data_IF_422706697650
#
_entry.id   IF_422706697650
#
_cell.length_a   1.000
_cell.length_b   1.000
_cell.length_c   1.000
_cell.angle_alpha   90.00
_cell.angle_beta   90.00
_cell.angle_gamma   90.00
#
_symmetry.space_group_name_H-M   'P 1'
#
loop_
_entity.id
_entity.type
_entity.pdbx_description
1 polymer ?
#
# COMPACT_ATOMS: atom_id res chain seq x y z
N UNK A 1 -13.31 9.82 36.02
CA UNK A 1 -14.21 8.25 35.48
C UNK A 1 -13.50 8.57 34.15
N UNK A 2 -12.22 7.45 34.36
CA UNK A 2 -11.51 7.06 32.98
C UNK A 2 -12.60 6.24 32.10
N UNK A 3 -12.48 7.09 31.16
CA UNK A 3 -12.77 6.19 29.65
C UNK A 3 -12.51 5.01 29.48
N UNK A 4 -12.72 3.87 29.80
CA UNK A 4 -12.15 2.66 29.55
C UNK A 4 -12.35 2.37 28.30
N UNK A 5 -11.25 2.81 27.54
CA UNK A 5 -11.25 1.71 26.18
C UNK A 5 -11.15 0.54 25.96
N UNK A 6 -12.14 0.12 25.78
CA UNK A 6 -11.49 -1.21 25.66
C UNK A 6 -10.04 -2.17 24.74
N UNK A 7 -9.48 -2.36 25.62
CA UNK A 7 -8.00 -3.31 24.99
C UNK A 7 -8.00 -3.09 23.24
N UNK A 8 -9.35 -3.95 22.73
CA UNK A 8 -9.16 -3.87 21.34
C UNK A 8 -10.10 -3.16 20.64
N UNK A 9 -10.46 -2.41 21.09
CA UNK A 9 -10.48 -1.17 20.37
C UNK A 9 -9.19 0.18 20.27
N UNK A 10 -8.62 0.03 21.23
CA UNK A 10 -7.04 0.95 20.69
C UNK A 10 -6.32 0.10 19.78
N UNK A 11 -5.88 -1.02 20.27
CA UNK A 11 -5.31 -1.99 19.33
C UNK A 11 -5.92 -2.16 17.35
N UNK A 12 -6.82 -1.97 17.78
CA UNK A 12 -7.57 -1.27 16.09
C UNK A 12 -7.40 -0.29 15.49
N UNK A 13 -7.69 0.70 16.25
CA UNK A 13 -7.12 2.17 15.77
C UNK A 13 -5.60 2.01 15.02
N UNK A 14 -4.42 1.72 16.21
CA UNK A 14 -3.66 2.06 15.89
C UNK A 14 -2.97 1.02 14.74
N UNK A 15 -3.56 -0.41 14.58
CA UNK A 15 -3.47 -1.22 13.36
C UNK A 15 -3.90 0.04 11.99
N UNK A 16 -5.29 0.61 12.15
CA UNK A 16 -5.50 1.04 11.11
C UNK A 16 -4.74 2.46 11.04
N UNK A 17 -4.71 3.17 11.73
CA UNK A 17 -3.20 4.39 11.68
C UNK A 17 -2.34 3.52 11.02
N UNK A 18 -1.45 2.69 11.22
CA UNK A 18 -0.50 2.26 10.89
C UNK A 18 -0.90 1.79 9.29
N UNK A 19 -2.14 0.75 9.18
CA UNK A 19 -2.13 0.71 7.95
C UNK A 19 -2.30 2.05 6.64
N UNK A 20 -3.35 2.87 7.15
CA UNK A 20 -3.22 4.01 6.51
C UNK A 20 -2.06 4.47 6.52
N UNK A 21 -1.34 4.87 7.31
CA UNK A 21 0.67 5.18 6.90
C UNK A 21 1.06 4.41 5.92
N UNK A 22 1.12 3.62 5.74
CA UNK A 22 1.59 2.53 4.56
C UNK A 22 1.03 2.78 3.33
N UNK A 23 -0.31 2.76 3.33
CA UNK A 23 -0.95 3.28 2.33
C UNK A 23 -0.44 4.38 1.59
N UNK A 24 -0.38 5.20 2.03
CA UNK A 24 -0.35 6.53 2.12
C UNK A 24 1.51 6.91 1.15
N UNK A 25 2.51 6.22 1.66
CA UNK A 25 3.91 5.66 1.37
C UNK A 25 3.70 5.40 0.49
N UNK A 26 3.22 4.00 -0.36
CA UNK A 26 2.71 3.64 -1.36
C UNK A 26 2.24 4.74 -2.32
N UNK A 27 1.24 5.50 -2.15
CA UNK A 27 0.59 6.40 -3.16
C UNK A 27 2.06 7.94 -3.49
N UNK A 28 2.69 7.56 -2.38
CA UNK A 28 3.54 8.78 -2.56
C UNK A 28 5.08 8.22 -3.55
N UNK A 29 5.32 7.53 -3.35
CA UNK A 29 6.51 6.83 -3.57
C UNK A 29 6.28 5.59 -4.80
N UNK A 30 5.37 4.76 -5.33
CA UNK A 30 5.50 3.63 -5.97
C UNK A 30 5.40 4.79 -7.73
N UNK A 31 4.14 5.57 -7.58
CA UNK A 31 4.11 6.58 -8.84
C UNK A 31 5.16 7.05 -9.49
N UNK A 32 6.37 7.70 -8.34
CA UNK A 32 7.39 8.34 -9.28
C UNK A 32 8.47 7.10 -9.25
N UNK A 33 8.37 5.97 -8.55
CA UNK A 33 9.39 5.14 -9.42
C UNK A 33 8.82 4.09 -10.51
N UNK A 34 7.90 3.83 -10.55
CA UNK A 34 6.64 3.56 -11.69
C UNK A 34 7.90 4.72 -13.12
N UNK A 35 7.54 6.09 -12.71
CA UNK A 35 7.87 7.18 -13.90
C UNK A 35 9.25 6.85 -14.18
N UNK A 36 10.25 6.73 -13.25
CA UNK A 36 11.80 6.58 -13.14
C UNK A 36 11.59 5.43 -14.06
N UNK A 37 10.95 3.89 -14.06
CA UNK A 37 11.66 2.82 -14.72
C UNK A 37 11.19 3.06 -16.07
N UNK A 38 10.09 3.98 -16.38
CA UNK A 38 9.69 3.94 -17.85
C UNK A 38 9.71 5.11 -18.60
N UNK A 39 10.84 5.68 -17.65
CA UNK A 39 11.65 6.81 -18.63
C UNK A 39 13.67 5.98 -19.17
N UNK A 40 13.44 5.44 -18.20
CA UNK A 40 14.79 4.40 -18.33
C UNK A 40 14.23 3.42 -19.44
N UNK A 41 13.59 2.78 -19.40
CA UNK A 41 13.60 1.84 -20.68
C UNK A 41 13.66 1.55 -22.01
N UNK A 42 13.62 3.29 -22.69
CA UNK A 42 13.25 3.29 -23.59
C UNK A 42 14.68 3.74 -24.14
N UNK A 43 15.82 4.15 -22.94
CA UNK A 43 17.12 4.66 -23.56
C UNK A 43 17.83 3.75 -23.28
N UNK A 44 17.49 2.34 -23.23
CA UNK A 44 18.35 1.09 -23.35
C UNK A 44 18.40 0.51 -25.32
N UNK A 45 18.94 1.14 -25.34
CA UNK A 45 19.23 0.57 -27.40
C UNK A 45 20.40 -0.55 -27.31
N UNK A 46 20.55 -1.10 -28.35
CA UNK A 46 21.35 -1.82 -29.11
C UNK A 46 20.85 -3.36 -29.13
N UNK A 47 21.35 -4.54 -29.94
CA UNK A 47 20.83 -5.56 -29.74
C UNK A 47 21.79 -6.50 -28.87
N UNK A 48 22.26 -6.37 -27.81
CA UNK A 48 23.30 -7.10 -26.74
C UNK A 48 22.46 -7.69 -26.10
N UNK A 49 22.88 -9.11 -25.51
CA UNK A 49 22.24 -9.94 -24.57
C UNK A 49 22.66 -9.22 -23.26
N UNK A 50 23.25 -8.42 -22.88
CA UNK A 50 23.14 -7.20 -21.74
C UNK A 50 22.06 -6.29 -21.38
N UNK A 51 21.88 -5.92 -22.99
CA UNK A 51 20.93 -4.69 -22.80
C UNK A 51 19.44 -5.68 -22.68
N UNK A 52 19.15 -6.70 -23.45
CA UNK A 52 18.17 -7.53 -23.34
C UNK A 52 18.12 -7.81 -21.69
N UNK A 53 19.21 -8.24 -21.11
CA UNK A 53 18.52 -8.67 -19.71
C UNK A 53 18.13 -7.57 -18.77
N UNK A 54 19.11 -6.31 -19.46
CA UNK A 54 18.22 -4.87 -18.07
C UNK A 54 17.07 -4.28 -18.55
N UNK A 55 16.80 -4.74 -20.11
CA UNK A 55 14.87 -4.59 -20.42
C UNK A 55 13.88 -5.50 -19.86
N UNK A 56 14.58 -6.84 -20.16
CA UNK A 56 13.57 -7.81 -19.05
C UNK A 56 13.26 -7.52 -17.76
N UNK A 57 14.75 -6.92 -16.86
CA UNK A 57 14.31 -6.58 -15.47
C UNK A 57 13.79 -6.04 -15.23
N UNK A 58 13.64 -4.61 -16.52
CA UNK A 58 12.87 -2.91 -15.90
C UNK A 58 11.19 -3.48 -16.65
N UNK A 59 11.10 -4.22 -17.49
CA UNK A 59 9.83 -4.55 -17.96
C UNK A 59 9.47 -5.50 -16.17
N UNK A 60 9.84 -6.07 -16.13
CA UNK A 60 9.67 -6.92 -14.76
C UNK A 60 9.20 -5.79 -13.79
N UNK A 61 10.26 -5.10 -13.17
CA UNK A 61 10.27 -3.84 -11.94
C UNK A 61 9.01 -3.38 -12.74
N UNK A 62 8.57 -2.74 -13.57
CA UNK A 62 7.48 -1.81 -14.03
C UNK A 62 6.16 -2.44 -13.72
N UNK A 63 6.09 -3.93 -14.59
CA UNK A 63 4.64 -4.76 -14.10
C UNK A 63 4.65 -4.60 -12.31
N UNK A 64 5.72 -4.95 -11.35
CA UNK A 64 5.62 -5.00 -10.68
C UNK A 64 5.47 -4.18 -9.48
N UNK A 65 5.44 -2.49 -9.88
CA UNK A 65 5.31 -1.27 -9.64
C UNK A 65 3.70 -0.74 -9.85
N UNK A 66 3.27 -1.49 -11.10
CA UNK A 66 1.73 -1.38 -11.67
C UNK A 66 1.09 -2.10 -10.86
N UNK A 67 1.09 -3.47 -10.27
CA UNK A 67 0.71 -4.37 -9.41
C UNK A 67 0.61 -3.68 -8.22
N UNK A 68 1.52 -3.21 -7.69
CA UNK A 68 1.81 -2.48 -6.79
C UNK A 68 0.46 -1.54 -6.68
N UNK A 69 0.30 -0.76 -7.10
CA UNK A 69 -0.44 1.01 -7.35
C UNK A 69 -1.91 -0.44 -7.04
N UNK A 70 -2.02 -1.25 -7.99
CA UNK A 70 -3.43 -1.52 -8.18
C UNK A 70 -3.87 -2.01 -6.76
N UNK A 71 -2.72 -2.45 -5.86
CA UNK A 71 -3.05 -3.44 -4.53
C UNK A 71 -3.84 -2.00 -3.78
N UNK A 72 -2.62 -1.01 -3.49
CA UNK A 72 -3.08 -0.22 -2.73
C UNK A 72 -3.95 0.68 -2.97
N UNK A 73 -4.39 0.90 -4.22
CA UNK A 73 -5.69 1.47 -5.18
C UNK A 73 -6.73 0.51 -4.70
N UNK A 74 -6.72 -0.77 -4.64
CA UNK A 74 -7.77 -1.54 -3.75
C UNK A 74 -8.50 -1.63 -2.58
N UNK A 75 -7.45 -0.97 -2.11
CA UNK A 75 -7.34 -1.22 -0.26
C UNK A 75 -7.79 0.33 -0.03
N UNK A 76 -7.80 1.14 -0.67
CA UNK A 76 -8.71 2.34 -0.44
C UNK A 76 -10.10 2.54 -0.08
N UNK A 77 -10.83 1.84 -0.36
CA UNK A 77 -12.45 1.72 0.27
C UNK A 77 -11.91 1.46 0.98
N UNK A 78 -12.19 0.24 1.85
CA UNK A 78 -11.65 -0.64 3.24
C UNK A 78 -11.26 0.54 4.16
N UNK A 79 -9.90 1.30 3.56
CA UNK A 79 -9.76 2.32 4.13
C UNK A 79 -10.68 3.17 4.99
N UNK A 80 -11.17 3.87 4.07
CA UNK A 80 -12.11 4.78 3.75
C UNK A 80 -13.78 4.48 4.55
N UNK A 81 -13.94 3.20 4.27
CA UNK A 81 -15.01 2.43 5.21
C UNK A 81 -14.66 2.69 6.61
N UNK A 82 -13.35 1.80 7.11
CA UNK A 82 -13.01 1.98 8.78
C UNK A 82 -12.82 3.09 9.44
N UNK A 83 -12.67 4.01 8.81
CA UNK A 83 -12.68 5.67 8.68
C UNK A 83 -13.81 6.01 9.21
N UNK A 84 -14.46 6.17 8.41
CA UNK A 84 -16.27 6.28 8.61
C UNK A 84 -16.97 5.63 10.11
N UNK A 85 -16.42 3.72 10.18
CA UNK A 85 -16.66 3.44 11.50
C UNK A 85 -15.89 4.25 12.82
N UNK A 86 -14.63 4.38 12.70
CA UNK A 86 -14.29 4.67 13.77
C UNK A 86 -14.82 6.43 14.14
N UNK A 87 -15.09 7.16 12.88
CA UNK A 87 -15.69 8.37 13.32
C UNK A 87 -16.72 8.05 13.79
N UNK A 88 -17.87 7.00 13.74
CA UNK A 88 -19.02 6.71 14.43
C UNK A 88 -18.98 6.36 16.00
N UNK A 89 -18.14 5.39 16.43
CA UNK A 89 -17.54 4.79 17.29
C UNK A 89 -17.36 6.51 18.20
N UNK A 90 -16.34 7.31 17.43
CA UNK A 90 -15.94 8.57 18.04
C UNK A 90 -16.84 9.76 18.93
N UNK A 91 -18.32 9.29 17.64
CA UNK A 91 -19.76 10.18 18.11
C UNK A 91 -20.68 10.02 18.63
N UNK A 92 -20.93 8.55 19.10
CA UNK A 92 -21.82 8.08 20.17
C UNK A 92 -21.04 7.85 21.43
N UNK A 93 -22.12 8.26 22.89
CA UNK A 93 -21.81 7.93 24.11
C UNK A 93 -22.19 6.68 24.38
N UNK A 94 -21.07 6.04 25.36
CA UNK A 94 -21.49 4.95 25.92
C UNK A 94 -22.44 4.99 26.29
N UNK A 95 -23.76 4.19 26.06
CA UNK A 95 -24.73 3.90 26.45
C UNK A 95 -24.81 2.49 26.41
N UNK A 96 -25.67 1.64 27.87
CA UNK A 96 -25.63 -0.07 28.47
C UNK A 96 -26.06 -0.21 26.94
N UNK A 97 -27.35 0.40 26.20
CA UNK A 97 -28.16 -0.18 25.43
C UNK A 97 -27.26 0.14 23.73
N UNK A 98 -26.25 0.61 23.98
CA UNK A 98 -25.45 0.59 22.55
C UNK A 98 -24.48 -0.02 22.46
N UNK A 99 -23.98 -1.32 23.76
CA UNK A 99 -23.19 -2.26 24.00
C UNK A 99 -22.93 -2.76 22.68
N UNK A 100 -24.39 -3.36 22.28
CA UNK A 100 -24.35 -4.93 21.36
C UNK A 100 -24.25 -3.85 19.83
N UNK A 101 -24.67 -2.44 19.63
CA UNK A 101 -23.73 -2.09 18.48
C UNK A 101 -23.04 -1.81 17.99
N UNK A 102 -22.38 -0.75 19.44
CA UNK A 102 -20.68 -1.12 19.22
C UNK A 102 -19.53 -2.31 18.83
N UNK A 103 -20.27 -3.21 19.57
CA UNK A 103 -19.37 -4.44 19.31
C UNK A 103 -19.33 -4.57 17.51
N UNK A 104 -20.57 -4.77 17.16
CA UNK A 104 -21.05 -4.94 15.69
C UNK A 104 -20.06 -4.04 15.05
N UNK A 105 -19.78 -2.68 15.27
CA UNK A 105 -18.85 -1.47 15.08
C UNK A 105 -17.40 -2.31 14.73
N UNK A 106 -17.35 -2.65 15.68
CA UNK A 106 -15.86 -3.12 16.08
C UNK A 106 -15.66 -4.31 15.40
N UNK A 107 -15.99 -5.39 15.27
CA UNK A 107 -16.10 -6.44 14.92
C UNK A 107 -15.76 -6.31 13.34
N UNK A 108 -16.91 -4.92 12.37
CA UNK A 108 -16.56 -4.57 11.47
C UNK A 108 -15.25 -4.01 10.97
N UNK A 109 -14.85 -2.89 11.74
CA UNK A 109 -13.77 -2.26 11.50
C UNK A 109 -12.67 -3.38 11.44
N UNK A 110 -12.53 -4.44 12.38
CA UNK A 110 -11.38 -5.86 12.76
C UNK A 110 -11.46 -6.30 11.04
N UNK A 111 -12.62 -6.79 10.73
CA UNK A 111 -12.56 -7.27 9.41
C UNK A 111 -12.49 -6.31 8.14
N UNK A 112 -12.61 -5.06 8.29
CA UNK A 112 -11.90 -4.22 7.15
C UNK A 112 -10.53 -4.04 7.12
N UNK A 113 -9.71 -4.10 8.30
CA UNK A 113 -8.56 -3.88 8.38
C UNK A 113 -8.17 -5.41 8.26
N UNK A 114 -8.27 -6.37 8.00
CA UNK A 114 -7.58 -7.72 7.87
C UNK A 114 -7.78 -7.53 6.53
N UNK A 115 -9.06 -7.42 5.57
CA UNK A 115 -9.01 -7.20 4.45
C UNK A 115 -7.78 -6.27 3.55
N UNK A 116 -7.56 -5.31 4.01
CA UNK A 116 -7.10 -4.06 3.40
C UNK A 116 -5.24 -4.41 4.18
N UNK A 117 -5.22 -4.84 5.25
CA UNK A 117 -3.21 -5.74 5.48
C UNK A 117 -2.92 -6.14 4.46
N UNK A 118 -3.78 -7.42 3.77
CA UNK A 118 -3.29 -8.20 2.79
C UNK A 118 -3.30 -7.36 1.79
N UNK A 119 -4.11 -6.41 1.31
CA UNK A 119 -3.93 -5.33 -0.17
C UNK A 119 -2.55 -4.74 0.45
N UNK A 120 -2.23 -4.19 1.02
CA UNK A 120 -1.32 -3.42 1.36
C UNK A 120 0.15 -4.16 1.08
N UNK A 121 0.31 -5.28 1.84
CA UNK A 121 1.13 -6.18 2.11
C UNK A 121 1.76 -6.96 1.11
N UNK A 122 0.81 -7.22 0.08
CA UNK A 122 0.74 -7.49 -1.22
C UNK A 122 1.41 -6.41 -2.25
N UNK A 123 0.50 -4.84 -1.42
CA UNK A 123 1.20 -3.54 -2.49
C UNK A 123 2.93 -3.72 -2.04
N UNK A 124 3.08 -3.88 -0.55
CA UNK A 124 4.48 -3.35 -0.04
C UNK A 124 5.57 -4.45 -0.59
N UNK A 125 5.08 -6.02 -0.85
CA UNK A 125 6.21 -6.90 -1.76
C UNK A 125 6.55 -6.56 -3.21
N UNK A 126 4.95 -5.86 -3.70
CA UNK A 126 5.74 -6.03 -5.10
C UNK A 126 5.93 -4.71 -5.32
N UNK A 127 6.62 -3.25 -4.52
CA UNK A 127 7.23 -2.45 -4.14
C UNK A 127 8.57 -2.71 -4.26
N UNK A 128 8.23 -3.57 -3.52
CA UNK A 128 10.22 -3.76 -2.81
C UNK A 128 10.84 -4.49 -4.10
N UNK A 129 9.63 -4.89 -5.17
CA UNK A 129 10.19 -6.04 -6.04
C UNK A 129 10.62 -5.24 -7.37
N UNK A 130 9.93 -4.17 -7.14
CA UNK A 130 10.54 -3.03 -8.13
C UNK A 130 11.13 -1.97 -7.77
N UNK A 131 11.51 -1.57 -6.48
CA UNK A 131 12.53 -1.11 -6.03
C UNK A 131 14.32 -1.92 -5.94
N UNK A 132 14.30 -3.28 -5.76
CA UNK A 132 14.98 -4.36 -6.14
C UNK A 132 15.92 -4.32 -7.96
N UNK A 133 14.95 -3.41 -8.31
CA UNK A 133 15.90 -2.98 -10.12
C UNK A 133 16.57 -1.38 -9.62
N UNK A 134 17.86 -1.70 -9.30
CA UNK A 134 18.64 -0.26 -9.15
C UNK A 134 18.39 -0.11 -10.35
N UNK A 135 17.75 0.98 -10.85
CA UNK A 135 18.15 2.14 -11.99
C UNK A 135 19.65 2.56 -12.44
N UNK A 136 19.98 2.71 -11.12
CA UNK A 136 21.71 3.40 -11.22
C UNK A 136 22.87 2.20 -11.51
N UNK A 137 22.01 0.61 -11.85
CA UNK A 137 23.01 -0.33 -12.36
C UNK A 137 23.07 -0.12 -13.50
N UNK A 138 22.30 0.29 -14.30
CA UNK A 138 22.16 0.35 -15.84
C UNK A 138 23.42 0.75 -16.83
N UNK A 139 24.47 -0.24 -16.88
CA UNK A 139 25.23 0.80 -17.86
C UNK A 139 25.12 1.72 -18.80
N UNK A 140 26.00 2.94 -18.60
CA UNK A 140 25.87 3.49 -19.30
C UNK A 140 26.64 3.26 -20.99
N UNK A 141 27.13 2.35 -21.07
CA UNK A 141 27.42 1.20 -22.74
C UNK A 141 26.44 1.12 -23.55
N UNK A 142 24.84 1.17 -22.61
CA UNK A 142 23.37 0.17 -23.17
C UNK A 142 22.80 1.60 -23.34
N UNK A 143 22.90 2.76 -22.94
CA UNK A 143 22.19 4.06 -22.93
C UNK A 143 22.05 4.48 -24.17
N UNK A 144 21.73 4.90 -25.08
CA UNK A 144 21.07 5.91 -25.95
C UNK A 144 21.87 7.41 -25.20
N UNK A 145 22.62 8.02 -26.25
CA UNK A 145 23.30 9.37 -25.62
C UNK A 145 22.06 10.32 -25.61
#
# INVERSE_FOLDING_TARGET
MDSTTQPGDTDLRDEYAALRERAILLEQEVPPLLQRISDMLPRISGESELADTHRERLVGARNAALVSIENYQQAIPFLQTADSIIEQLDKTPERDEDIEWRESLLQRLDELIDVAVVMIDDADSYFAHAQACDLSSVPTSILED
#
